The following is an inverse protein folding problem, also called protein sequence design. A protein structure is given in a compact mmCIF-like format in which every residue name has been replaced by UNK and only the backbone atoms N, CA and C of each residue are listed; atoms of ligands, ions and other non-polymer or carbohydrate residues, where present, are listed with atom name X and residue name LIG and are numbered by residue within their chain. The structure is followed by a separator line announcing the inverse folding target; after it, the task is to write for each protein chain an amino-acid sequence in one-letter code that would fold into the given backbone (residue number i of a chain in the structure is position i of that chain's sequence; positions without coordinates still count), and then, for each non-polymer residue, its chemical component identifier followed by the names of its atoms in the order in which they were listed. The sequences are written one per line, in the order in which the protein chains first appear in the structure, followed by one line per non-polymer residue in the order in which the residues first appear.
data_IF_491240562231
#
_entry.id   IF_491240562231
#
_cell.length_a   1.000
_cell.length_b   1.000
_cell.length_c   1.000
_cell.angle_alpha   90.00
_cell.angle_beta   90.00
_cell.angle_gamma   90.00
#
_symmetry.space_group_name_H-M   'P 1'
#
loop_
_entity.id
_entity.type
_entity.pdbx_description
1 polymer ?
#
# COMPACT_ATOMS: atom_id res chain seq x y z
N UNK A 1 -32.71 -2.37 -60.29
CA UNK A 1 -31.99 -3.46 -60.15
C UNK A 1 -30.90 -3.90 -60.58
N UNK A 2 -29.80 -4.41 -60.24
CA UNK A 2 -29.15 -5.09 -60.36
C UNK A 2 -28.39 -5.83 -58.99
N UNK A 3 -28.36 -7.17 -59.66
CA UNK A 3 -27.88 -8.32 -58.46
C UNK A 3 -26.56 -8.52 -59.31
N UNK A 4 -25.72 -8.59 -58.02
CA UNK A 4 -23.90 -8.82 -58.61
C UNK A 4 -23.48 -10.18 -57.38
N UNK A 5 -23.68 -10.85 -58.08
CA UNK A 5 -23.26 -12.72 -56.91
C UNK A 5 -21.83 -12.42 -56.81
N UNK A 6 -20.86 -12.28 -56.11
CA UNK A 6 -19.73 -12.52 -55.99
C UNK A 6 -19.21 -14.11 -54.88
N UNK A 7 -18.49 -15.06 -55.62
CA UNK A 7 -18.75 -16.40 -55.50
C UNK A 7 -17.94 -16.59 -54.20
N UNK A 8 -17.73 -17.72 -53.58
CA UNK A 8 -16.99 -18.26 -52.20
C UNK A 8 -15.25 -18.31 -53.08
N UNK A 9 -14.34 -18.78 -52.12
CA UNK A 9 -13.09 -19.29 -52.17
C UNK A 9 -12.94 -19.12 -50.59
N UNK A 10 -13.01 -20.30 -50.19
CA UNK A 10 -13.16 -21.19 -48.81
C UNK A 10 -11.63 -21.69 -48.91
N UNK A 11 -10.51 -21.04 -48.33
CA UNK A 11 -9.20 -21.61 -48.22
C UNK A 11 -9.38 -22.27 -46.44
N UNK A 12 -9.09 -23.19 -46.42
CA UNK A 12 -9.07 -24.03 -45.68
C UNK A 12 -7.46 -24.46 -45.13
N UNK A 13 -6.97 -23.76 -43.71
CA UNK A 13 -5.68 -23.67 -43.46
C UNK A 13 -5.41 -24.69 -42.25
N UNK A 14 -4.96 -26.38 -42.14
CA UNK A 14 -4.65 -26.56 -41.62
C UNK A 14 -3.32 -26.08 -41.19
N UNK A 15 -3.63 -25.19 -39.89
CA UNK A 15 -2.42 -25.03 -39.10
C UNK A 15 -1.77 -26.43 -37.86
N UNK A 16 -1.08 -26.51 -38.39
CA UNK A 16 -0.12 -27.60 -37.12
C UNK A 16 0.23 -27.04 -35.59
N UNK A 17 -0.82 -27.32 -34.91
CA UNK A 17 -0.41 -26.55 -33.23
C UNK A 17 0.66 -27.52 -32.96
N UNK A 18 2.07 -27.39 -33.02
CA UNK A 18 2.66 -27.76 -32.09
C UNK A 18 2.60 -26.97 -30.32
N UNK A 19 1.85 -27.86 -29.36
CA UNK A 19 2.11 -27.81 -28.34
C UNK A 19 3.52 -27.44 -27.37
N UNK A 20 3.32 -25.84 -27.37
CA UNK A 20 4.93 -25.70 -26.46
C UNK A 20 3.75 -25.58 -24.83
N UNK A 21 4.68 -26.25 -24.40
CA UNK A 21 4.62 -26.84 -23.39
C UNK A 21 4.51 -25.23 -21.93
N UNK A 22 4.22 -24.62 -22.17
CA UNK A 22 4.89 -23.11 -21.56
C UNK A 22 4.68 -23.37 -20.00
N UNK A 23 5.77 -23.66 -19.35
CA UNK A 23 6.20 -23.96 -18.09
C UNK A 23 6.20 -22.62 -17.67
N UNK A 24 4.74 -22.78 -17.09
CA UNK A 24 4.15 -21.53 -15.90
C UNK A 24 5.59 -21.27 -15.13
N UNK A 25 5.89 -19.57 -15.09
CA UNK A 25 7.12 -19.64 -14.02
C UNK A 25 6.55 -19.79 -13.11
N UNK A 26 6.96 -20.66 -12.25
CA UNK A 26 6.73 -20.26 -10.70
C UNK A 26 6.74 -19.20 -10.19
N UNK A 27 5.97 -18.88 -9.98
CA UNK A 27 5.99 -17.33 -9.24
C UNK A 27 6.25 -18.38 -7.70
N UNK A 28 7.97 -18.08 -7.38
CA UNK A 28 8.40 -18.20 -5.91
C UNK A 28 7.44 -16.94 -5.20
N UNK A 29 6.30 -17.43 -4.33
CA UNK A 29 5.20 -16.72 -4.01
C UNK A 29 6.30 -16.52 -2.83
N UNK A 30 7.58 -15.77 -2.54
CA UNK A 30 8.07 -15.05 -1.56
C UNK A 30 7.26 -14.65 -0.81
N UNK A 31 7.02 -15.43 0.42
CA UNK A 31 6.01 -15.16 1.39
C UNK A 31 6.56 -13.94 1.94
N UNK A 32 6.76 -12.30 1.88
CA UNK A 32 7.12 -11.27 2.60
C UNK A 32 6.61 -11.45 3.46
N UNK A 33 7.96 -11.43 4.43
CA UNK A 33 7.80 -12.01 6.09
C UNK A 33 6.50 -10.85 6.46
N UNK A 34 5.33 -11.80 7.24
CA UNK A 34 4.16 -10.92 7.76
C UNK A 34 4.45 -9.87 9.09
N UNK A 35 5.61 -9.72 8.98
CA UNK A 35 5.56 -9.08 11.17
C UNK A 35 7.06 -9.33 11.03
N UNK A 36 7.83 -7.78 11.93
CA UNK A 36 8.73 -7.76 12.11
C UNK A 36 9.06 -8.03 13.67
N UNK A 37 10.55 -8.65 14.29
CA UNK A 37 10.86 -8.37 15.92
C UNK A 37 10.98 -6.99 16.04
N UNK A 38 10.40 -6.39 17.44
CA UNK A 38 10.82 -5.56 17.82
C UNK A 38 10.08 -5.10 18.91
N UNK A 39 9.84 -3.48 19.28
CA UNK A 39 9.01 -3.19 20.32
C UNK A 39 7.78 -1.99 19.92
N UNK A 40 6.63 -2.15 20.36
CA UNK A 40 5.87 -1.14 20.41
C UNK A 40 6.38 0.06 20.69
N UNK A 41 5.74 0.98 19.21
CA UNK A 41 5.74 2.38 19.25
C UNK A 41 5.45 3.25 19.95
N UNK A 42 4.55 2.98 20.51
CA UNK A 42 3.94 3.84 21.70
C UNK A 42 3.29 2.99 23.12
N UNK A 43 3.07 3.51 23.95
CA UNK A 43 2.77 3.10 25.58
C UNK A 43 2.15 4.50 26.19
N UNK A 44 0.50 4.16 25.97
CA UNK A 44 0.30 5.59 26.64
C UNK A 44 0.30 6.80 26.14
N UNK A 45 -1.08 7.26 25.64
CA UNK A 45 -2.51 7.09 26.47
C UNK A 45 -2.56 6.59 24.83
N UNK A 46 -2.67 5.98 23.73
CA UNK A 46 -2.31 4.90 23.18
C UNK A 46 -1.63 4.38 22.42
N UNK A 47 -2.18 2.98 22.76
CA UNK A 47 -1.05 1.57 22.59
C UNK A 47 -0.77 1.51 21.19
N UNK A 48 0.53 1.57 20.59
CA UNK A 48 0.57 1.41 18.60
C UNK A 48 1.67 0.01 19.03
N UNK A 49 0.38 -1.36 18.90
CA UNK A 49 1.18 -2.48 18.76
C UNK A 49 1.85 -2.65 17.88
N UNK A 50 2.72 -2.28 16.93
CA UNK A 50 3.51 -2.15 16.17
C UNK A 50 4.46 -1.73 15.63
N UNK A 51 5.89 -2.13 15.10
CA UNK A 51 7.16 -1.59 15.15
C UNK A 51 7.21 -0.53 14.33
N UNK A 52 7.77 1.29 14.79
CA UNK A 52 7.98 2.49 13.94
C UNK A 52 9.05 1.87 13.15
N UNK A 53 8.67 2.41 11.91
CA UNK A 53 9.85 2.10 10.40
C UNK A 53 10.40 3.50 11.00
N UNK A 54 11.75 3.92 10.34
CA UNK A 54 12.59 4.82 10.57
C UNK A 54 12.41 5.28 9.17
N UNK A 55 11.86 6.51 8.45
CA UNK A 55 11.60 7.06 7.63
C UNK A 55 12.78 7.82 6.72
N UNK A 56 12.91 8.31 5.66
CA UNK A 56 14.39 8.37 5.20
C UNK A 56 14.09 9.95 5.26
N UNK A 57 15.37 10.15 6.40
CA UNK A 57 15.78 11.15 6.95
C UNK A 57 15.16 11.77 7.99
N UNK A 58 15.57 12.74 9.01
CA UNK A 58 15.54 13.23 10.27
C UNK A 58 14.76 14.22 10.08
N UNK A 59 13.92 14.18 9.11
CA UNK A 59 12.43 15.19 8.55
C UNK A 59 11.47 14.51 8.42
N UNK A 60 9.71 14.89 8.42
CA UNK A 60 8.34 14.45 8.59
C UNK A 60 8.14 14.68 6.81
N UNK A 61 9.02 15.14 6.32
CA UNK A 61 8.61 15.52 4.77
C UNK A 61 8.87 14.38 3.86
N UNK A 62 8.69 13.69 3.81
CA UNK A 62 8.36 11.68 2.73
C UNK A 62 7.35 11.54 3.40
N UNK A 63 7.23 10.55 2.13
CA UNK A 63 5.65 9.91 1.95
C UNK A 63 6.47 8.26 2.15
N UNK A 64 5.02 7.78 0.48
CA UNK A 64 5.26 6.78 0.52
C UNK A 64 5.80 6.41 -1.01
N UNK A 65 6.62 5.72 -1.77
CA UNK A 65 6.95 6.14 -3.15
C UNK A 65 5.79 5.11 -3.90
N UNK A 66 5.36 5.57 -4.91
CA UNK A 66 4.30 5.25 -5.72
C UNK A 66 3.91 4.08 -6.41
N UNK A 67 5.44 3.65 -6.72
CA UNK A 67 5.46 2.29 -6.85
C UNK A 67 5.30 0.93 -5.72
N UNK A 68 5.94 1.68 -4.88
CA UNK A 68 4.89 0.71 -3.21
C UNK A 68 4.05 0.52 -3.20
N UNK A 69 2.82 1.88 -2.86
CA UNK A 69 1.64 2.31 -2.79
C UNK A 69 1.02 1.19 -4.17
N UNK A 70 1.33 1.77 -5.63
CA UNK A 70 0.67 0.64 -6.42
C UNK A 70 0.51 -0.81 -5.80
N UNK A 71 1.38 -1.38 -5.74
CA UNK A 71 2.31 -2.91 -5.50
C UNK A 71 1.43 -3.34 -4.64
N UNK A 72 1.27 -2.70 -3.07
CA UNK A 72 1.14 -3.06 -1.66
C UNK A 72 0.10 -2.88 -1.18
N UNK A 73 -0.60 -1.53 -1.73
CA UNK A 73 -1.92 -1.05 -0.75
C UNK A 73 -3.25 -2.14 -0.67
N UNK A 74 -3.86 -2.30 0.16
CA UNK A 74 -5.00 -3.11 0.56
C UNK A 74 -6.16 -2.26 0.83
N UNK A 75 -6.74 -2.53 0.87
CA UNK A 75 -8.10 -1.81 1.59
C UNK A 75 -8.26 -0.70 0.46
N UNK A 76 -9.09 0.58 1.52
CA UNK A 76 -8.90 2.11 0.70
C UNK A 76 -8.30 2.91 2.10
N UNK A 77 -7.94 3.93 1.66
CA UNK A 77 -7.30 5.00 2.44
C UNK A 77 -8.26 5.26 3.89
N UNK A 78 -8.15 5.48 5.22
CA UNK A 78 -8.59 6.13 5.89
C UNK A 78 -8.58 7.50 6.06
N UNK A 79 -9.47 8.22 6.28
CA UNK A 79 -9.16 9.42 6.37
C UNK A 79 -9.56 10.23 7.76
N UNK A 80 -9.01 10.73 8.71
CA UNK A 80 -9.83 10.95 10.08
C UNK A 80 -9.61 12.69 10.03
N UNK A 81 -10.66 13.73 10.21
CA UNK A 81 -10.48 14.93 10.20
C UNK A 81 -10.03 15.42 11.71
N UNK A 82 -8.60 15.63 11.68
CA UNK A 82 -8.40 16.19 12.88
C UNK A 82 -7.38 16.95 12.43
N UNK A 83 -7.08 18.05 13.55
CA UNK A 83 -6.23 18.97 13.30
C UNK A 83 -4.74 18.36 14.35
N UNK A 84 -3.74 18.92 13.24
CA UNK A 84 -2.34 18.57 13.75
C UNK A 84 -1.68 18.87 15.06
N UNK A 85 -1.84 18.20 15.83
CA UNK A 85 -1.31 18.19 17.54
C UNK A 85 -0.88 17.13 17.93
N UNK A 86 -0.04 16.68 19.00
CA UNK A 86 1.09 15.73 18.93
C UNK A 86 -0.13 13.95 19.87
N UNK A 87 -1.38 14.42 20.80
CA UNK A 87 -1.74 13.81 21.18
C UNK A 87 -2.69 13.23 19.74
N UNK A 88 -3.08 14.08 19.28
CA UNK A 88 -4.25 13.74 18.00
C UNK A 88 -3.11 12.56 16.83
N UNK A 89 -1.96 12.87 16.75
CA UNK A 89 -1.33 12.22 15.69
C UNK A 89 -1.11 10.91 16.52
N UNK A 90 -0.82 10.67 17.69
CA UNK A 90 -0.96 9.65 18.61
C UNK A 90 -2.12 8.84 18.41
N UNK A 91 -3.27 9.02 18.56
CA UNK A 91 -4.57 9.22 18.39
C UNK A 91 -4.50 8.27 16.83
N UNK A 92 -4.15 9.10 16.30
CA UNK A 92 -4.61 9.10 14.56
C UNK A 92 -3.83 7.46 14.27
N UNK A 93 -2.63 7.64 14.26
CA UNK A 93 -2.05 6.07 14.56
C UNK A 93 -2.43 4.92 14.83
N UNK A 94 -2.94 5.26 15.83
CA UNK A 94 -3.99 4.22 16.89
C UNK A 94 -5.26 3.76 15.99
N UNK A 95 -5.95 4.68 15.41
CA UNK A 95 -7.00 4.41 14.48
C UNK A 95 -6.76 3.49 13.25
N UNK A 96 -5.42 4.09 12.80
CA UNK A 96 -4.46 3.38 11.37
C UNK A 96 -4.25 1.80 11.92
N UNK A 97 -4.20 1.62 12.87
CA UNK A 97 -3.56 0.27 13.62
C UNK A 97 -4.89 -0.48 13.48
N UNK A 98 -6.26 0.39 14.15
CA UNK A 98 -7.27 -0.93 14.18
C UNK A 98 -7.97 -0.98 13.12
N UNK A 99 -7.65 -0.06 11.48
CA UNK A 99 -7.93 -0.19 10.20
C UNK A 99 -7.08 -1.26 9.93
N UNK A 100 -6.02 -1.56 9.91
CA UNK A 100 -4.96 -2.13 9.80
C UNK A 100 -5.71 -4.00 10.26
N UNK A 101 -5.79 -3.41 11.50
CA UNK A 101 -5.77 -5.07 12.23
C UNK A 101 -7.16 -5.51 11.62
N UNK A 102 -8.10 -4.43 11.12
CA UNK A 102 -9.73 -5.18 10.95
C UNK A 102 -9.51 -5.35 9.28
N UNK A 103 -8.31 -5.16 8.45
CA UNK A 103 -7.80 -5.13 7.16
C UNK A 103 -7.43 -6.81 6.98
N UNK A 104 -8.02 -7.47 6.18
CA UNK A 104 -7.25 -9.08 5.59
C UNK A 104 -6.34 -8.74 5.26
N UNK A 105 -5.02 -9.35 5.59
CA UNK A 105 -3.73 -9.29 5.04
C UNK A 105 -3.02 -7.58 5.23
N UNK A 106 -3.40 -7.38 6.17
CA UNK A 106 -2.78 -5.70 6.29
C UNK A 106 -1.72 -6.23 8.00
N UNK A 107 -0.04 -6.15 6.87
CA UNK A 107 0.76 -6.50 7.75
C UNK A 107 1.26 -4.74 8.25
N UNK A 108 0.91 -4.07 7.41
CA UNK A 108 1.85 -2.42 7.96
C UNK A 108 0.77 -1.01 7.29
N UNK A 109 1.18 0.29 7.97
CA UNK A 109 0.55 1.10 7.88
C UNK A 109 1.44 2.47 7.89
N UNK A 110 0.61 3.33 6.98
CA UNK A 110 1.61 4.80 7.03
C UNK A 110 0.66 5.93 7.27
N UNK A 111 1.12 6.39 8.38
CA UNK A 111 -0.40 7.96 8.62
C UNK A 111 0.49 9.26 8.05
N UNK A 112 -0.10 9.78 7.17
CA UNK A 112 0.03 11.44 7.23
C UNK A 112 -1.06 12.49 7.21
N UNK A 113 -0.41 13.53 7.00
CA UNK A 113 -1.25 14.58 7.24
C UNK A 113 -1.50 14.84 5.44
N UNK A 114 -2.54 14.94 5.02
CA UNK A 114 -2.39 15.78 3.75
C UNK A 114 -3.07 16.92 3.39
N UNK A 115 -2.68 17.15 2.41
CA UNK A 115 -3.48 18.67 2.47
C UNK A 115 -3.32 19.94 2.96
N UNK A 116 -2.21 19.74 3.66
CA UNK A 116 -1.32 20.68 4.63
C UNK A 116 -1.78 22.38 4.21
N UNK A 117 -1.82 22.85 5.50
CA UNK A 117 -2.34 25.01 5.39
C UNK A 117 -3.19 24.70 3.99
N UNK A 118 -4.53 23.77 4.44
CA UNK A 118 -6.08 23.51 3.73
C UNK A 118 -6.86 23.84 4.18
N UNK A 119 -7.82 24.43 4.20
CA UNK A 119 -9.38 23.83 4.52
C UNK A 119 -9.60 22.30 4.64
N UNK A 120 -9.00 21.98 3.94
CA UNK A 120 -9.46 20.40 2.98
C UNK A 120 -8.45 19.31 3.74
N UNK A 121 -7.67 20.19 4.93
CA UNK A 121 -6.26 19.38 5.52
C UNK A 121 -7.39 17.85 6.37
N UNK A 122 -6.54 16.58 6.32
CA UNK A 122 -7.25 16.29 6.70
C UNK A 122 -5.74 15.04 7.26
N UNK A 123 -5.89 13.91 8.27
CA UNK A 123 -5.42 12.77 8.57
C UNK A 123 -5.22 11.64 7.26
N UNK A 124 -4.52 10.99 6.73
CA UNK A 124 -5.02 9.75 5.92
C UNK A 124 -4.25 8.82 6.51
N UNK A 125 -4.54 7.73 6.80
CA UNK A 125 -3.85 6.04 6.88
C UNK A 125 -3.92 5.22 6.02
N UNK A 126 -2.92 4.78 4.83
CA UNK A 126 -2.84 3.71 3.95
C UNK A 126 -2.13 2.58 4.99
N UNK A 127 -2.89 1.26 4.18
CA UNK A 127 -2.49 -0.14 4.61
C UNK A 127 -2.32 -0.99 3.71
N UNK A 128 -1.32 -1.45 4.22
CA UNK A 128 0.21 -2.68 3.53
C UNK A 128 -0.33 -4.11 3.46
N UNK A 129 -0.08 -4.83 2.47
CA UNK A 129 0.33 -5.94 2.72
C UNK A 129 1.47 -6.65 2.68
N UNK A 130 2.55 -5.67 2.80
CA UNK A 130 3.99 -6.08 2.82
C UNK A 130 4.43 -5.01 3.90
N UNK A 131 5.53 -5.37 4.26
CA UNK A 131 6.11 -4.71 5.54
C UNK A 131 6.97 -3.57 4.65
N UNK A 132 7.16 -2.10 5.19
CA UNK A 132 7.66 -0.88 4.87
C UNK A 132 9.29 -0.85 5.08
N UNK A 133 9.92 -0.72 4.08
CA UNK A 133 11.04 -0.80 4.15
C UNK A 133 11.78 0.70 3.58
N UNK A 134 13.06 0.98 3.71
CA UNK A 134 13.48 2.17 3.06
C UNK A 134 13.32 2.29 1.94
N UNK A 135 12.72 1.16 0.66
CA UNK A 135 12.81 1.86 -0.34
C UNK A 135 10.86 1.80 -0.46
N UNK A 136 10.05 2.01 0.49
CA UNK A 136 8.88 2.05 1.02
C UNK A 136 8.33 3.77 0.71
N UNK A 137 9.57 4.39 1.39
CA UNK A 137 9.62 5.73 1.38
C UNK A 137 10.16 6.92 0.23
N UNK A 138 9.75 7.82 -0.09
CA UNK A 138 10.49 9.00 -0.97
C UNK A 138 10.28 10.39 0.02
N UNK A 139 11.36 11.24 -0.47
CA UNK A 139 11.13 12.71 0.21
C UNK A 139 9.86 13.49 -0.66
N UNK A 140 9.13 13.92 0.37
CA UNK A 140 8.12 15.21 -0.61
C UNK A 140 7.93 16.29 0.13
N UNK A 141 7.69 17.36 -0.18
CA UNK A 141 7.13 18.49 0.69
C UNK A 141 5.69 18.58 0.76
N UNK A 142 5.13 17.92 0.03
CA UNK A 142 3.64 18.15 0.08
C UNK A 142 2.56 17.55 1.57
N UNK A 143 3.43 17.13 1.79
CA UNK A 143 2.78 15.78 3.04
C UNK A 143 3.08 15.89 4.25
N UNK A 144 2.64 15.62 5.42
CA UNK A 144 3.77 15.76 6.98
C UNK A 144 3.35 14.31 7.10
N UNK A 145 4.38 13.32 7.54
CA UNK A 145 4.61 12.16 7.56
C UNK A 145 4.42 12.43 9.24
N UNK A 146 3.74 10.99 9.48
CA UNK A 146 3.02 10.82 11.03
C UNK A 146 4.25 9.46 11.36
N UNK A 147 4.18 8.64 10.39
CA UNK A 147 5.28 7.70 10.33
C UNK A 147 5.00 6.17 9.93
N UNK A 148 5.77 5.42 9.48
CA UNK A 148 5.54 3.74 8.36
C UNK A 148 5.62 3.10 10.13
N UNK A 149 4.67 2.09 9.92
CA UNK A 149 4.40 1.17 11.36
C UNK A 149 4.24 -0.49 10.65
N UNK A 150 5.00 -1.37 11.27
CA UNK A 150 5.64 -2.33 10.77
C UNK A 150 4.65 -3.57 12.12
N UNK A 151 3.69 -4.58 11.59
CA UNK A 151 3.14 -5.80 12.68
C UNK A 151 4.13 -6.23 13.50
N UNK A 152 4.41 -6.15 14.71
CA UNK A 152 5.36 -6.94 14.94
C UNK A 152 5.13 -8.34 15.29
N UNK A 153 5.88 -9.16 15.43
CA UNK A 153 5.61 -10.87 15.45
C UNK A 153 4.79 -11.03 17.24
N UNK A 154 4.46 -11.91 16.90
CA UNK A 154 3.31 -12.60 18.20
C UNK A 154 4.26 -13.86 18.58
#
# INVERSE_FOLDING_TARGET
MAFHTITRRSLLVLGIFASAAIAAPAQASERSAACVTGVPASTSPYDIDYAAVEGPTSSSSYDIAASFESAHTIGTAMNLYISPDSDMNDYASFKCQYACNGTPGCVSFFGRFVQVNSTTEHFECLSFGALLDDSAFTSTSKNVANGGFNKLCS
#
